data_IF_821665494390
#
_entry.id   IF_821665494390
#
_cell.length_a   1.000
_cell.length_b   1.000
_cell.length_c   1.000
_cell.angle_alpha   90.00
_cell.angle_beta   90.00
_cell.angle_gamma   90.00
#
_symmetry.space_group_name_H-M   'P 1'
#
loop_
_entity.id
_entity.type
_entity.pdbx_description
1 polymer ?
#
# COMPACT_ATOMS: atom_id res chain seq x y z
N UNK A 1 -23.40 5.22 2.52
CA UNK A 1 -22.42 5.89 3.57
C UNK A 1 -21.51 6.45 2.78
N UNK A 2 -21.47 7.67 2.89
CA UNK A 2 -20.57 9.10 2.22
C UNK A 2 -19.24 8.67 3.35
N UNK A 3 -18.48 8.14 3.23
CA UNK A 3 -17.17 8.50 3.90
C UNK A 3 -16.37 9.13 3.24
N UNK A 4 -15.89 10.19 3.61
CA UNK A 4 -14.68 10.84 3.35
C UNK A 4 -13.64 10.42 3.09
N UNK A 5 -13.01 10.75 2.52
CA UNK A 5 -11.51 10.57 2.01
C UNK A 5 -11.02 10.04 2.87
N UNK A 6 -9.83 8.71 2.96
CA UNK A 6 -9.12 8.24 3.98
C UNK A 6 -8.03 8.80 3.93
N UNK A 7 -7.41 9.09 5.10
CA UNK A 7 -5.80 9.69 5.27
C UNK A 7 -4.97 8.68 5.72
N UNK A 8 -3.76 8.32 5.45
CA UNK A 8 -3.20 6.97 5.76
C UNK A 8 -1.70 7.43 6.06
N UNK A 9 -0.91 7.46 6.78
CA UNK A 9 0.51 7.46 6.65
C UNK A 9 1.02 6.02 5.80
N UNK A 10 2.27 6.11 5.78
CA UNK A 10 3.09 4.91 4.67
C UNK A 10 3.06 3.92 6.07
N UNK A 11 3.10 3.60 6.76
CA UNK A 11 3.38 2.82 8.06
C UNK A 11 2.00 1.85 8.32
N UNK A 12 0.21 3.22 8.66
CA UNK A 12 -0.82 2.82 8.58
C UNK A 12 -1.25 1.72 7.00
N UNK A 13 -1.16 2.63 6.33
CA UNK A 13 -0.65 1.29 4.77
C UNK A 13 -0.59 0.29 4.44
N UNK A 14 1.03 -0.20 5.09
CA UNK A 14 1.78 -0.98 4.97
C UNK A 14 1.17 -2.31 6.05
N UNK A 15 0.98 -1.28 7.15
CA UNK A 15 0.13 -2.38 8.40
C UNK A 15 -1.24 -2.85 8.01
N UNK A 16 -1.99 -2.33 7.30
CA UNK A 16 -3.23 -2.78 6.55
C UNK A 16 -2.90 -3.43 5.56
N UNK A 17 -2.00 -3.53 4.68
CA UNK A 17 -1.45 -4.35 3.93
C UNK A 17 -1.18 -5.76 4.10
N UNK A 18 -0.32 -5.60 5.02
CA UNK A 18 0.27 -6.84 5.86
C UNK A 18 -0.96 -7.72 6.26
N UNK A 19 -2.06 -7.43 6.78
CA UNK A 19 -3.14 -8.26 6.97
C UNK A 19 -3.86 -8.93 6.00
N UNK A 20 -3.97 -8.19 4.61
CA UNK A 20 -4.48 -8.85 4.08
C UNK A 20 -3.69 -10.19 3.60
N UNK A 21 -4.91 -11.23 3.49
CA UNK A 21 -3.92 -12.63 3.29
C UNK A 21 -3.29 -12.43 1.90
N UNK A 22 -2.38 -13.15 1.60
CA UNK A 22 -1.38 -13.36 0.55
C UNK A 22 -2.57 -13.49 -0.99
N UNK A 23 -2.03 -13.00 -2.21
CA UNK A 23 -2.98 -13.51 -3.00
C UNK A 23 -2.99 -15.07 -3.59
N UNK A 24 -4.73 -15.79 -3.50
CA UNK A 24 -4.29 -17.04 -4.20
C UNK A 24 -4.69 -17.22 -5.54
N UNK A 25 -3.65 -18.00 -6.03
CA UNK A 25 -4.06 -18.66 -7.48
C UNK A 25 -5.65 -18.33 -8.00
N UNK A 26 -6.40 -18.36 -7.09
CA UNK A 26 -8.15 -18.24 -7.87
C UNK A 26 -8.48 -16.84 -7.72
N UNK A 27 -7.81 -15.96 -7.26
CA UNK A 27 -7.84 -14.58 -7.28
C UNK A 27 -8.16 -13.93 -8.19
N UNK A 28 -9.02 -12.65 -8.44
CA UNK A 28 -8.85 -12.05 -9.55
C UNK A 28 -7.65 -11.57 -9.83
N UNK A 29 -7.33 -11.97 -11.14
CA UNK A 29 -6.02 -11.21 -11.95
C UNK A 29 -5.74 -9.53 -11.39
N UNK A 30 -7.26 -8.89 -11.47
CA UNK A 30 -7.43 -7.56 -11.53
C UNK A 30 -6.97 -7.29 -9.70
N UNK A 31 -7.29 -7.65 -8.91
CA UNK A 31 -6.60 -8.02 -7.48
C UNK A 31 -5.27 -7.87 -7.00
N UNK A 32 -5.14 -8.92 -7.63
CA UNK A 32 -3.16 -9.60 -7.89
C UNK A 32 -2.67 -8.37 -8.40
N UNK A 33 -3.04 -7.70 -9.33
CA UNK A 33 -2.28 -6.23 -10.12
C UNK A 33 -2.56 -5.22 -9.12
N UNK A 34 -3.46 -5.22 -8.76
CA UNK A 34 -4.00 -3.70 -7.62
C UNK A 34 -2.69 -4.06 -6.37
N UNK A 35 -3.12 -4.56 -5.79
CA UNK A 35 -2.37 -4.85 -4.62
C UNK A 35 -1.09 -4.74 -4.88
N UNK A 36 -0.54 -5.74 -5.74
CA UNK A 36 0.73 -5.90 -6.13
C UNK A 36 1.59 -3.76 -6.55
N UNK A 37 0.66 -3.35 -7.19
CA UNK A 37 0.78 -2.04 -7.48
C UNK A 37 1.36 -0.90 -6.31
N UNK A 38 -0.15 -1.42 -5.43
CA UNK A 38 0.17 -0.65 -3.98
C UNK A 38 1.51 -0.91 -3.81
N UNK A 39 1.78 -2.43 -2.82
CA UNK A 39 3.27 -2.12 -2.81
C UNK A 39 4.17 -1.80 -3.44
N UNK A 40 4.00 -1.55 -4.42
CA UNK A 40 5.61 -0.74 -5.70
C UNK A 40 5.22 0.55 -5.10
N UNK A 41 4.32 0.87 -5.34
CA UNK A 41 4.13 2.61 -4.73
C UNK A 41 4.23 3.18 -3.17
N UNK A 42 4.08 2.08 -2.00
CA UNK A 42 4.48 2.25 -0.90
C UNK A 42 5.67 2.20 -0.86
N UNK A 43 7.22 0.71 -1.87
CA UNK A 43 8.19 1.12 -1.33
C UNK A 43 8.70 1.42 -2.33
N UNK A 44 8.04 2.91 -3.37
CA UNK A 44 8.78 4.22 -3.62
C UNK A 44 8.76 5.44 -2.94
N UNK A 45 7.48 5.51 -2.25
CA UNK A 45 7.14 6.38 -1.40
C UNK A 45 8.19 6.56 -0.06
N UNK A 46 8.15 4.98 0.59
CA UNK A 46 9.57 5.18 1.69
C UNK A 46 10.96 5.23 1.30
N UNK A 47 11.23 4.72 -0.11
CA UNK A 47 12.76 5.28 -0.35
C UNK A 47 12.53 6.64 -0.72
N UNK A 48 11.55 7.61 -1.02
CA UNK A 48 11.52 9.27 -1.66
C UNK A 48 11.22 9.74 -0.09
N UNK A 49 10.69 9.32 1.11
CA UNK A 49 11.18 9.59 2.40
C UNK A 49 11.94 9.73 3.55
N UNK A 50 12.77 8.16 3.37
CA UNK A 50 14.13 8.39 4.16
C UNK A 50 14.97 9.27 2.99
N UNK A 51 14.94 9.67 2.21
CA UNK A 51 16.16 10.98 2.20
C UNK A 51 15.71 12.54 1.95
N UNK A 52 14.50 12.70 2.74
CA UNK A 52 14.37 13.88 3.00
C UNK A 52 14.92 14.40 4.60
N UNK A 53 15.24 13.48 5.33
CA UNK A 53 15.56 13.72 6.73
C UNK A 53 17.48 14.45 6.76
N UNK A 54 17.98 15.63 5.67
CA UNK A 54 18.78 16.06 5.78
C UNK A 54 18.27 17.92 5.81
N UNK A 55 18.16 18.21 6.85
CA UNK A 55 18.38 19.76 7.18
C UNK A 55 18.83 19.61 8.38
#
# INVERSE_FOLDING_TARGET
>A
MNRGPIVLTIDETEYLLDQIPPPSPDDDELVKKLRKRLQDLLTELRRGAEGVNRA
#
